data_IF_347344365356
#
_entry.id   IF_347344365356
#
_cell.length_a   1.000
_cell.length_b   1.000
_cell.length_c   1.000
_cell.angle_alpha   90.00
_cell.angle_beta   90.00
_cell.angle_gamma   90.00
#
_symmetry.space_group_name_H-M   'P 1'
#
loop_
_entity.id
_entity.type
_entity.pdbx_description
1 polymer ?
#
# COMPACT_ATOMS: atom_id res chain seq x y z
N UNK A 1 29.27 31.87 19.74
CA UNK A 1 27.67 31.64 20.28
C UNK A 1 27.17 31.95 18.37
N UNK A 2 27.35 33.38 18.23
CA UNK A 2 26.66 33.68 17.14
C UNK A 2 26.40 33.27 15.59
N UNK A 3 27.97 32.42 15.46
CA UNK A 3 27.99 31.83 13.69
C UNK A 3 27.29 30.60 14.04
N UNK A 4 26.78 30.00 14.77
CA UNK A 4 26.16 28.57 14.87
C UNK A 4 24.68 28.86 14.28
N UNK A 5 23.69 30.04 15.01
CA UNK A 5 22.72 30.48 14.81
C UNK A 5 22.38 30.67 12.96
N UNK A 6 23.81 30.79 12.38
CA UNK A 6 23.72 31.70 10.86
C UNK A 6 23.15 30.79 9.98
N UNK A 7 23.73 29.25 10.20
CA UNK A 7 24.03 28.43 9.38
C UNK A 7 22.20 27.13 9.41
N UNK A 8 21.27 27.77 10.29
CA UNK A 8 19.99 27.24 10.22
C UNK A 8 19.03 27.78 9.58
N UNK A 9 19.45 28.91 9.80
CA UNK A 9 18.41 29.76 8.56
C UNK A 9 18.45 29.63 7.33
N UNK A 10 19.54 29.31 6.65
CA UNK A 10 20.13 29.28 5.07
C UNK A 10 19.48 27.75 4.70
N UNK A 11 19.30 26.77 5.64
CA UNK A 11 18.77 25.81 5.53
C UNK A 11 17.07 25.21 5.00
N UNK A 12 16.44 26.26 6.01
CA UNK A 12 15.26 26.15 5.77
C UNK A 12 14.59 27.19 4.82
N UNK A 13 15.56 27.56 4.17
CA UNK A 13 15.06 28.62 3.07
C UNK A 13 14.91 28.19 1.39
N UNK A 14 16.22 27.19 1.18
CA UNK A 14 16.12 26.45 0.37
C UNK A 14 15.13 25.16 -0.19
N UNK A 15 14.33 24.87 0.94
CA UNK A 15 13.19 24.01 0.66
C UNK A 15 11.52 24.44 0.34
N UNK A 16 12.36 25.74 0.20
CA UNK A 16 10.45 26.18 -0.38
C UNK A 16 10.02 26.56 -1.61
N UNK A 17 11.27 26.09 -2.34
CA UNK A 17 11.00 26.26 -4.17
C UNK A 17 10.64 25.11 -4.58
N UNK A 18 10.38 23.77 -4.55
CA UNK A 18 9.89 22.94 -5.55
C UNK A 18 8.00 22.85 -5.28
N UNK A 19 7.71 22.93 -6.21
CA UNK A 19 6.55 22.76 -6.69
C UNK A 19 5.91 21.64 -6.02
N UNK A 20 4.97 20.42 -5.65
CA UNK A 20 4.58 19.24 -5.57
C UNK A 20 4.56 18.65 -7.09
N UNK A 21 5.02 17.67 -7.55
CA UNK A 21 4.31 16.71 -8.39
C UNK A 21 3.08 16.72 -8.55
N UNK A 22 2.55 16.84 -10.00
CA UNK A 22 0.94 17.38 -10.51
C UNK A 22 0.70 15.93 -10.51
N UNK A 23 -0.26 15.10 -9.54
CA UNK A 23 -0.31 13.90 -9.44
C UNK A 23 -1.54 14.14 -10.22
N UNK A 24 -1.60 13.15 -11.71
CA UNK A 24 -2.57 12.75 -12.11
C UNK A 24 -4.08 12.70 -11.29
N UNK A 25 -4.82 13.57 -11.26
CA UNK A 25 -6.60 13.09 -10.51
C UNK A 25 -6.67 12.47 -11.60
N UNK A 26 -7.30 10.93 -11.75
CA UNK A 26 -8.20 9.99 -12.70
C UNK A 26 -9.33 10.65 -12.76
N UNK A 27 -9.90 11.42 -14.13
CA UNK A 27 -11.48 11.68 -14.14
C UNK A 27 -12.46 10.59 -15.04
N UNK A 28 -13.20 10.30 -14.51
CA UNK A 28 -14.23 9.38 -15.46
C UNK A 28 -14.38 10.03 -16.68
N UNK A 29 -14.24 9.09 -17.54
CA UNK A 29 -14.15 9.09 -19.35
C UNK A 29 -16.03 9.53 -19.82
N UNK A 30 -16.10 10.88 -20.06
CA UNK A 30 -17.18 11.26 -20.33
C UNK A 30 -17.31 11.01 -22.01
N UNK A 31 -17.66 10.41 -22.83
CA UNK A 31 -18.27 9.87 -23.84
C UNK A 31 -18.46 11.36 -25.11
N UNK A 32 -17.29 11.69 -25.92
CA UNK A 32 -17.58 12.55 -27.31
C UNK A 32 -16.78 11.58 -28.44
N UNK A 33 -17.52 12.40 -30.02
CA UNK A 33 -17.90 11.62 -30.81
C UNK A 33 -16.21 11.02 -31.53
N UNK A 34 -16.97 10.44 -32.57
CA UNK A 34 -16.00 9.73 -33.85
C UNK A 34 -15.62 11.19 -34.92
N UNK A 35 -14.25 11.64 -34.63
CA UNK A 35 -14.36 11.73 -36.52
C UNK A 35 -13.12 11.21 -36.91
N UNK A 36 -13.60 10.50 -38.05
CA UNK A 36 -12.94 9.83 -39.14
C UNK A 36 -11.74 10.78 -39.57
N UNK A 37 -10.79 10.89 -39.92
CA UNK A 37 -10.07 11.06 -41.35
C UNK A 37 -8.63 9.99 -41.68
N UNK A 38 -8.78 10.27 -42.63
CA UNK A 38 -7.22 8.52 -43.32
C UNK A 38 -6.27 9.75 -43.39
N UNK A 39 -5.57 9.23 -43.60
CA UNK A 39 -3.82 9.25 -43.85
C UNK A 39 -3.24 8.32 -43.61
N UNK A 40 -2.77 7.15 -44.12
CA UNK A 40 -1.05 6.98 -44.66
C UNK A 40 0.26 6.67 -43.79
N UNK A 41 0.59 5.58 -43.54
CA UNK A 41 2.19 5.34 -43.59
C UNK A 41 2.30 4.94 -42.82
N UNK A 42 3.62 3.90 -42.82
CA UNK A 42 4.64 2.73 -42.14
C UNK A 42 4.35 2.47 -40.83
N UNK A 43 4.83 1.10 -41.00
CA UNK A 43 4.75 0.21 -39.83
C UNK A 43 5.69 0.41 -39.03
N UNK A 44 5.80 -0.10 -37.60
CA UNK A 44 6.40 -0.57 -37.12
C UNK A 44 5.88 -1.65 -36.04
N UNK A 45 6.26 -2.69 -36.43
CA UNK A 45 5.92 -4.41 -36.17
C UNK A 45 6.61 -4.30 -34.78
N UNK A 46 5.88 -4.58 -33.89
CA UNK A 46 6.41 -5.24 -32.37
C UNK A 46 4.62 -5.71 -31.67
N UNK A 47 3.49 -6.25 -31.60
CA UNK A 47 2.80 -6.51 -31.06
C UNK A 47 3.26 -7.43 -30.51
N UNK A 48 4.09 -7.63 -29.29
CA UNK A 48 3.92 -8.35 -28.46
C UNK A 48 2.94 -8.75 -27.69
N UNK A 49 2.33 -10.17 -28.52
CA UNK A 49 1.35 -10.62 -27.90
C UNK A 49 1.11 -11.51 -25.97
N UNK A 50 0.69 -10.01 -25.77
CA UNK A 50 -0.14 -10.87 -24.26
C UNK A 50 -0.56 -11.67 -24.02
N UNK A 51 0.37 -13.14 -23.78
CA UNK A 51 -0.14 -14.70 -23.50
C UNK A 51 -1.37 -14.53 -22.81
N UNK A 52 -2.76 -14.36 -22.82
CA UNK A 52 -3.98 -14.63 -21.62
C UNK A 52 -3.60 -15.35 -20.60
N UNK A 53 -3.44 -14.55 -19.39
CA UNK A 53 -3.33 -14.94 -18.42
C UNK A 53 -4.47 -16.21 -18.12
N UNK A 54 -3.71 -17.57 -17.61
CA UNK A 54 -4.78 -18.83 -17.35
C UNK A 54 -5.83 -18.33 -16.92
N UNK A 55 -7.01 -18.57 -17.64
CA UNK A 55 -8.48 -18.22 -16.45
C UNK A 55 -8.63 -18.69 -15.53
N UNK A 56 -9.45 -17.92 -14.36
CA UNK A 56 -9.82 -17.96 -13.13
C UNK A 56 -9.33 -19.03 -12.45
N UNK A 57 -8.40 -18.31 -11.32
CA UNK A 57 -8.40 -18.57 -10.21
C UNK A 57 -9.68 -17.71 -9.91
N UNK A 58 -10.90 -17.83 -9.87
CA UNK A 58 -11.80 -17.33 -8.93
C UNK A 58 -11.16 -17.19 -7.28
N UNK A 59 -10.95 -16.28 -6.80
CA UNK A 59 -10.70 -15.96 -5.51
C UNK A 59 -12.23 -15.68 -5.47
N UNK A 60 -12.93 -16.31 -4.41
CA UNK A 60 -14.20 -16.39 -3.94
C UNK A 60 -13.54 -16.57 -2.52
N UNK A 61 -13.13 -15.19 -2.04
CA UNK A 61 -12.55 -14.80 -0.79
C UNK A 61 -13.72 -15.38 -0.03
N UNK A 62 -13.89 -17.07 -0.02
CA UNK A 62 -15.15 -17.38 1.23
C UNK A 62 -14.46 -16.78 2.52
N UNK A 63 -15.41 -15.56 3.46
CA UNK A 63 -14.98 -14.66 4.25
C UNK A 63 -14.79 -15.25 5.32
N UNK A 64 -15.11 -16.78 5.63
CA UNK A 64 -14.31 -17.16 6.70
C UNK A 64 -13.25 -17.56 6.42
N UNK A 65 -12.29 -16.52 6.11
CA UNK A 65 -11.09 -17.11 6.36
C UNK A 65 -10.55 -17.31 7.57
N UNK A 66 -9.97 -18.26 7.95
CA UNK A 66 -9.12 -19.05 9.39
C UNK A 66 -8.28 -17.47 9.82
N UNK A 67 -8.54 -17.14 11.28
CA UNK A 67 -8.00 -16.30 11.74
C UNK A 67 -6.52 -16.44 11.78
N UNK A 68 -5.67 -15.61 11.71
CA UNK A 68 -3.91 -15.89 11.55
C UNK A 68 -3.71 -15.45 13.35
N UNK A 69 -3.59 -17.15 13.85
CA UNK A 69 -3.33 -16.94 15.33
C UNK A 69 -1.94 -17.56 15.34
N UNK A 70 -0.96 -16.97 14.91
CA UNK A 70 0.45 -17.55 15.07
C UNK A 70 0.93 -16.63 16.04
N UNK A 71 1.85 -16.84 16.99
CA UNK A 71 2.90 -16.15 17.62
C UNK A 71 3.67 -14.89 16.66
N UNK A 72 3.64 -13.84 17.00
CA UNK A 72 4.26 -13.12 15.88
C UNK A 72 6.20 -13.70 16.09
N UNK A 73 6.26 -13.92 14.90
CA UNK A 73 7.51 -14.56 14.43
C UNK A 73 8.50 -13.72 13.56
N UNK A 74 8.37 -12.15 13.22
CA UNK A 74 8.69 -11.66 12.75
C UNK A 74 10.58 -10.94 12.99
N UNK A 75 11.45 -10.83 12.10
CA UNK A 75 12.69 -10.80 12.16
C UNK A 75 13.29 -9.47 12.37
N UNK A 76 13.86 -8.48 13.10
CA UNK A 76 14.56 -7.59 12.75
C UNK A 76 14.95 -6.82 11.86
N UNK A 77 14.95 -5.83 10.83
CA UNK A 77 15.75 -5.30 9.77
C UNK A 77 16.86 -4.46 10.27
N UNK A 78 17.66 -5.17 10.21
CA UNK A 78 19.43 -4.16 11.04
C UNK A 78 19.51 -3.30 10.23
N UNK A 79 19.56 -3.23 8.88
CA UNK A 79 19.88 -2.90 7.96
C UNK A 79 18.86 -3.04 6.71
N UNK A 80 18.18 -1.44 6.07
CA UNK A 80 17.26 -1.54 4.60
C UNK A 80 18.27 -1.49 3.45
N UNK A 81 17.99 -2.08 2.54
CA UNK A 81 18.46 -2.13 1.28
C UNK A 81 18.08 -0.74 0.41
N UNK A 82 18.83 -0.06 -0.21
CA UNK A 82 18.11 1.09 -0.51
C UNK A 82 16.41 1.14 -1.32
N UNK A 83 16.25 -0.41 -1.92
CA UNK A 83 14.96 -0.94 -2.37
C UNK A 83 14.38 -1.28 -1.48
N UNK A 84 14.40 -1.55 -0.58
CA UNK A 84 13.41 -1.75 1.17
C UNK A 84 13.37 -0.44 1.41
N UNK A 85 14.14 0.61 1.52
CA UNK A 85 14.08 2.00 2.05
C UNK A 85 13.35 3.38 1.26
N UNK A 86 13.14 2.88 -0.25
CA UNK A 86 12.35 3.35 -1.17
C UNK A 86 10.63 3.10 -0.92
N UNK A 87 10.70 1.58 -1.16
CA UNK A 87 9.25 1.31 -0.49
C UNK A 87 8.45 2.09 0.95
N UNK A 88 9.21 1.40 1.87
CA UNK A 88 9.05 2.46 2.91
C UNK A 88 8.64 3.91 3.42
N UNK A 89 9.47 4.49 2.08
CA UNK A 89 9.24 5.97 1.91
C UNK A 89 8.04 5.95 1.60
N UNK A 90 7.59 4.99 0.11
CA UNK A 90 6.86 5.37 -0.51
C UNK A 90 5.26 5.16 0.40
N UNK A 91 5.27 3.90 1.36
CA UNK A 91 4.49 3.98 2.62
C UNK A 91 4.25 5.04 3.46
N UNK A 92 5.33 5.53 3.71
CA UNK A 92 4.97 7.06 4.67
C UNK A 92 4.43 7.61 4.08
N UNK A 93 4.19 7.80 2.42
CA UNK A 93 4.20 9.02 1.77
C UNK A 93 2.58 8.78 1.76
N UNK A 94 2.17 7.81 1.38
CA UNK A 94 0.51 6.78 1.57
C UNK A 94 0.13 7.38 2.73
N UNK A 95 0.87 7.01 3.95
CA UNK A 95 0.31 7.46 5.34
C UNK A 95 -0.11 8.45 5.57
N UNK A 96 0.36 9.83 4.72
CA UNK A 96 -0.23 11.07 4.93
C UNK A 96 -1.61 11.24 4.61
N UNK A 97 -2.11 10.30 3.52
CA UNK A 97 -3.26 10.71 3.26
C UNK A 97 -4.17 10.17 3.81
N UNK A 98 -4.16 9.28 5.30
CA UNK A 98 -5.25 8.62 6.15
C UNK A 98 -6.14 9.89 6.34
N UNK A 99 -7.11 9.93 6.64
CA UNK A 99 -7.93 10.72 7.66
C UNK A 99 -8.24 10.00 8.83
N UNK A 100 -7.49 8.98 9.35
CA UNK A 100 -8.19 8.86 10.86
C UNK A 100 -7.35 9.91 11.61
N UNK A 101 -7.81 10.43 12.66
CA UNK A 101 -7.48 11.64 13.63
C UNK A 101 -6.04 11.22 14.72
N UNK A 102 -5.96 10.00 14.78
CA UNK A 102 -4.90 9.64 15.83
C UNK A 102 -3.59 8.58 15.31
N UNK A 103 -4.28 7.88 14.11
CA UNK A 103 -3.43 6.84 13.56
C UNK A 103 -3.54 6.42 12.03
N UNK A 104 -1.64 7.47 11.08
CA UNK A 104 -1.86 7.49 10.37
C UNK A 104 -1.01 5.90 9.74
N UNK A 105 -1.28 4.87 8.97
CA UNK A 105 -1.07 4.01 8.25
C UNK A 105 -1.14 4.05 7.02
N UNK A 106 0.50 3.88 6.26
CA UNK A 106 0.53 3.54 4.63
C UNK A 106 1.02 1.89 4.42
N UNK A 107 0.45 1.43 3.23
CA UNK A 107 0.29 0.13 2.96
C UNK A 107 0.89 0.43 1.36
N UNK A 108 1.64 -0.52 0.70
CA UNK A 108 2.40 -0.52 -0.62
C UNK A 108 2.14 -2.48 -0.74
N UNK A 109 1.64 -2.29 -2.01
CA UNK A 109 2.14 -3.92 -2.38
C UNK A 109 3.07 -3.58 -3.70
N UNK A 110 4.22 -4.64 -3.70
CA UNK A 110 5.27 -4.79 -4.40
C UNK A 110 5.30 -5.87 -5.14
N UNK A 111 5.94 -5.93 -6.49
CA UNK A 111 6.06 -6.73 -7.15
C UNK A 111 7.71 -6.62 -8.05
N UNK A 112 8.68 -7.43 -7.61
CA UNK A 112 9.78 -7.12 -7.69
C UNK A 112 10.41 -5.80 -7.38
N UNK A 113 10.32 -4.99 -8.20
CA UNK A 113 11.41 -3.37 -8.37
C UNK A 113 9.66 -2.79 -8.47
N UNK A 114 8.48 -3.03 -8.42
CA UNK A 114 7.43 -1.74 -8.46
C UNK A 114 6.60 -1.95 -7.81
N UNK A 115 5.91 -0.95 -7.02
CA UNK A 115 4.48 -0.94 -6.32
C UNK A 115 3.30 -0.83 -7.65
N UNK A 116 2.56 -2.25 -7.28
CA UNK A 116 1.66 -2.42 -7.78
C UNK A 116 -0.07 -1.89 -7.28
N UNK A 117 0.35 -1.78 -6.01
CA UNK A 117 -1.06 -0.66 -5.33
C UNK A 117 -0.66 0.11 -4.12
N UNK A 118 -0.88 0.74 -3.64
CA UNK A 118 -1.33 1.61 -2.05
C UNK A 118 -2.32 1.91 -1.74
N UNK A 119 -2.78 1.71 -0.37
CA UNK A 119 -3.94 2.11 0.19
C UNK A 119 -3.18 2.96 2.03
N UNK A 120 -4.36 3.60 2.48
CA UNK A 120 -3.68 4.19 3.65
C UNK A 120 -5.44 3.68 4.93
N UNK A 121 -4.91 3.21 5.99
CA UNK A 121 -6.65 3.73 6.87
C UNK A 121 -7.14 4.92 6.40
N UNK A 122 -8.60 4.12 6.96
CA UNK A 122 -9.42 5.27 6.81
C UNK A 122 -10.81 4.99 7.65
N UNK A 123 -11.83 6.13 8.37
CA UNK A 123 -12.37 6.00 9.05
C UNK A 123 -13.61 6.38 8.21
N UNK A 124 -13.70 7.00 6.79
CA UNK A 124 -14.97 7.68 6.12
C UNK A 124 -14.72 6.45 4.90
N UNK A 125 -13.65 5.34 4.91
CA UNK A 125 -14.00 4.43 3.93
C UNK A 125 -14.07 2.90 4.44
N UNK A 126 -14.77 1.97 4.65
CA UNK A 126 -15.05 1.14 4.99
C UNK A 126 -15.22 0.05 3.92
N UNK A 127 -15.10 -1.12 3.81
CA UNK A 127 -15.13 -2.07 2.86
C UNK A 127 -16.06 -2.68 3.32
N UNK A 128 -16.70 -4.07 2.23
CA UNK A 128 -17.70 -5.00 3.22
C UNK A 128 -16.53 -6.05 3.08
N UNK A 129 -15.30 -6.40 3.22
CA UNK A 129 -14.46 -7.13 3.47
C UNK A 129 -13.67 -7.51 4.69
N UNK A 130 -13.83 -5.87 5.01
CA UNK A 130 -12.88 -5.31 6.63
C UNK A 130 -14.27 -5.50 7.41
N UNK A 131 -15.24 -5.43 6.96
CA UNK A 131 -16.41 -5.50 8.13
C UNK A 131 -16.40 -6.86 8.07
N UNK A 132 -16.54 -7.68 8.03
CA UNK A 132 -17.01 -9.48 7.82
C UNK A 132 -15.04 -9.51 8.43
N UNK A 133 -13.98 -9.42 8.38
CA UNK A 133 -12.44 -9.27 8.83
C UNK A 133 -12.73 -8.91 10.68
N UNK A 134 -13.44 -7.92 10.49
CA UNK A 134 -13.53 -7.00 12.01
C UNK A 134 -14.58 -8.16 12.79
N UNK A 135 -15.73 -8.49 12.13
CA UNK A 135 -16.70 -9.69 12.92
C UNK A 135 -16.51 -10.54 13.36
N UNK A 136 -15.44 -11.25 12.65
CA UNK A 136 -14.58 -12.63 12.92
C UNK A 136 -13.76 -12.48 13.95
N UNK A 137 -13.39 -11.30 13.57
CA UNK A 137 -12.06 -10.75 14.78
C UNK A 137 -12.33 -10.53 16.46
N UNK A 138 -13.90 -9.64 16.79
CA UNK A 138 -14.42 -8.95 17.40
C UNK A 138 -15.74 -9.06 18.03
N UNK A 139 -16.45 -9.98 17.72
CA UNK A 139 -18.04 -10.68 17.98
C UNK A 139 -18.58 -9.97 17.38
N UNK A 140 -18.29 -9.18 16.59
CA UNK A 140 -19.91 -8.16 16.01
C UNK A 140 -19.10 -6.34 16.10
N UNK A 141 -18.16 -6.29 17.00
CA UNK A 141 -17.97 -4.68 17.25
C UNK A 141 -16.97 -3.95 15.75
N UNK A 142 -17.90 -3.61 15.07
CA UNK A 142 -16.97 -3.03 14.03
C UNK A 142 -17.30 -1.75 14.01
N UNK A 143 -16.12 -1.29 14.12
CA UNK A 143 -15.73 -0.18 14.01
C UNK A 143 -15.71 0.73 13.18
N UNK A 144 -15.75 0.61 11.89
CA UNK A 144 -15.96 1.24 10.56
C UNK A 144 -14.96 1.64 10.06
N UNK A 145 -13.31 1.24 10.49
CA UNK A 145 -12.06 1.66 10.19
C UNK A 145 -12.02 0.82 8.88
N UNK A 146 -11.52 1.45 7.67
CA UNK A 146 -10.65 0.53 6.92
C UNK A 146 -9.19 0.25 6.99
N UNK A 147 -8.85 -0.77 7.22
CA UNK A 147 -7.22 -0.91 7.45
C UNK A 147 -6.32 -0.60 6.31
N UNK A 148 -5.16 -0.21 6.22
CA UNK A 148 -4.32 0.37 5.32
C UNK A 148 -4.38 -0.98 4.04
N UNK A 149 -3.95 -2.15 4.52
CA UNK A 149 -3.56 -3.49 3.98
C UNK A 149 -4.89 -3.46 2.65
N UNK A 150 -6.42 -3.72 3.76
CA UNK A 150 -7.32 -4.09 3.22
C UNK A 150 -7.71 -2.90 1.89
N UNK A 151 -7.18 -1.60 2.10
CA UNK A 151 -7.60 -0.50 1.16
C UNK A 151 -6.46 -0.91 0.06
N UNK A 152 -5.19 -1.64 0.33
CA UNK A 152 -4.06 -1.39 -0.81
C UNK A 152 -4.67 -2.71 -1.46
N UNK A 153 -4.73 -4.03 -1.25
CA UNK A 153 -5.44 -5.27 -1.51
C UNK A 153 -6.51 -4.63 -2.53
N UNK A 154 -7.70 -4.49 -2.37
CA UNK A 154 -9.04 -4.17 -2.53
C UNK A 154 -9.17 -4.52 -4.33
N UNK A 155 -8.36 -3.43 -4.85
CA UNK A 155 -7.99 -3.16 -6.56
C UNK A 155 -7.81 -4.18 -7.15
N UNK A 156 -6.60 -5.17 -6.36
CA UNK A 156 -6.02 -6.17 -6.66
C UNK A 156 -6.33 -7.24 -6.95
N UNK A 157 -7.65 -7.61 -5.71
CA UNK A 157 -8.62 -8.89 -5.51
C UNK A 157 -9.54 -8.48 -6.37
N UNK A 158 -9.96 -7.07 -6.60
CA UNK A 158 -10.68 -7.24 -7.73
C UNK A 158 -10.51 -7.21 -9.08
N UNK A 159 -9.10 -7.34 -9.77
CA UNK A 159 -8.72 -7.40 -11.19
C UNK A 159 -8.14 -8.96 -10.95
N UNK A 160 -8.32 -9.70 -9.72
CA UNK A 160 -8.56 -11.01 -9.93
C UNK A 160 -6.26 -11.46 -10.04
N UNK A 161 -5.82 -10.53 -9.23
CA UNK A 161 -4.25 -10.55 -9.62
C UNK A 161 -3.75 -11.53 -8.78
N UNK A 162 -2.43 -12.14 -9.39
CA UNK A 162 -1.56 -12.97 -8.77
C UNK A 162 -0.83 -12.14 -8.14
N UNK A 163 -0.61 -12.29 -6.65
CA UNK A 163 0.17 -11.88 -5.52
C UNK A 163 0.75 -12.71 -4.94
N UNK A 164 1.17 -14.19 -5.59
CA UNK A 164 2.58 -14.99 -4.91
C UNK A 164 3.74 -14.55 -4.81
N UNK A 165 4.31 -13.82 -6.01
CA UNK A 165 5.42 -13.02 -6.37
C UNK A 165 5.66 -11.56 -5.17
N UNK A 166 4.48 -11.21 -4.91
CA UNK A 166 4.48 -9.91 -4.05
C UNK A 166 4.82 -9.99 -2.79
N UNK A 167 5.05 -8.62 -2.57
CA UNK A 167 5.39 -8.27 -0.90
C UNK A 167 4.18 -7.06 -0.08
N UNK A 168 4.26 -7.14 0.52
CA UNK A 168 3.67 -6.09 1.55
C UNK A 168 4.64 -5.01 2.32
N UNK A 169 4.53 -3.66 2.36
CA UNK A 169 5.22 -2.87 3.36
C UNK A 169 4.41 -2.05 3.59
N UNK A 170 4.81 -1.78 4.93
CA UNK A 170 3.22 -0.84 6.14
C UNK A 170 4.71 0.18 7.06
N UNK A 171 4.00 1.57 7.10
CA UNK A 171 4.65 2.29 7.57
C UNK A 171 3.69 3.12 8.74
N UNK A 172 3.92 3.38 9.85
CA UNK A 172 3.64 4.04 10.83
C UNK A 172 4.31 4.88 11.36
N UNK A 173 4.44 5.86 11.84
CA UNK A 173 5.01 6.84 12.84
C UNK A 173 3.92 7.62 13.62
N UNK A 174 4.22 7.91 14.97
CA UNK A 174 3.97 8.54 16.11
C UNK A 174 3.59 9.80 15.58
N UNK A 175 2.87 10.77 16.00
CA UNK A 175 3.40 12.43 15.90
C UNK A 175 4.23 13.29 15.87
N UNK A 176 5.45 13.20 17.03
CA UNK A 176 6.63 13.12 16.83
C UNK A 176 7.65 12.74 15.94
N UNK A 177 6.79 12.26 14.97
CA UNK A 177 8.18 10.99 14.11
C UNK A 177 8.66 10.20 14.40
N UNK A 178 8.70 9.50 15.55
CA UNK A 178 9.45 8.53 15.75
C UNK A 178 8.58 7.17 14.86
N UNK A 179 9.12 5.95 14.79
CA UNK A 179 8.56 4.86 14.37
C UNK A 179 7.46 4.81 15.30
N UNK A 180 6.58 3.65 14.88
CA UNK A 180 5.84 2.84 15.40
C UNK A 180 5.13 1.56 14.75
N UNK A 181 4.75 0.49 15.60
CA UNK A 181 4.50 -0.66 15.45
C UNK A 181 3.24 -0.82 14.24
N UNK A 182 3.58 -1.02 12.69
CA UNK A 182 2.73 -1.33 11.86
C UNK A 182 2.35 -2.87 11.44
N UNK A 183 2.87 -3.63 12.40
CA UNK A 183 2.15 -4.88 12.12
C UNK A 183 0.78 -5.38 12.06
N UNK A 184 0.23 -5.76 10.54
CA UNK A 184 -1.23 -6.57 10.61
C UNK A 184 -1.66 -7.05 11.31
N UNK A 185 -2.91 -6.85 11.88
CA UNK A 185 -3.65 -7.50 12.52
C UNK A 185 -4.07 -9.17 11.95
N UNK A 186 -4.38 -9.69 12.75
CA UNK A 186 -4.21 -10.95 12.55
C UNK A 186 -5.44 -11.51 11.40
N UNK A 187 -6.52 -10.50 11.27
CA UNK A 187 -7.68 -10.29 10.02
C UNK A 187 -6.79 -9.90 8.77
N UNK A 188 -6.16 -8.93 9.21
CA UNK A 188 -5.16 -8.35 7.55
C UNK A 188 -4.42 -9.51 7.38
N UNK A 189 -3.47 -10.23 8.30
CA UNK A 189 -2.61 -11.15 7.68
C UNK A 189 -3.22 -12.52 7.24
N UNK A 190 -4.43 -12.38 7.82
CA UNK A 190 -5.63 -13.33 6.72
C UNK A 190 -5.77 -13.75 5.48
N UNK A 191 -6.30 -11.64 4.98
CA UNK A 191 -6.50 -11.62 3.70
C UNK A 191 -5.37 -11.51 2.89
N UNK A 192 -4.08 -10.94 3.80
CA UNK A 192 -2.49 -11.24 2.84
C UNK A 192 -2.39 -12.03 2.35
N UNK A 193 -2.23 -13.19 3.37
CA UNK A 193 -2.05 -14.68 3.16
C UNK A 193 -2.97 -15.13 1.65
N UNK A 194 -4.33 -15.24 2.04
CA UNK A 194 -5.33 -15.79 1.06
C UNK A 194 -4.84 -15.02 -0.10
N UNK A 195 -4.77 -13.71 -0.21
CA UNK A 195 -4.67 -13.15 -1.62
C UNK A 195 -3.27 -13.87 -2.07
N UNK A 196 -2.15 -14.20 -1.32
CA UNK A 196 -0.90 -14.91 -2.10
C UNK A 196 0.33 -14.46 -1.46
N UNK A 197 -0.01 -13.13 -1.07
CA UNK A 197 1.14 -11.82 -0.09
C UNK A 197 1.81 -13.51 0.81
N UNK A 198 3.48 -13.45 0.60
CA UNK A 198 4.20 -14.32 1.75
C UNK A 198 5.10 -13.65 2.92
N UNK A 199 5.20 -12.29 2.53
CA UNK A 199 6.73 -11.43 2.82
C UNK A 199 6.10 -10.48 3.40
N UNK A 200 5.47 -9.80 4.44
CA UNK A 200 5.23 -8.37 5.00
C UNK A 200 6.43 -7.86 6.02
N UNK A 201 6.51 -7.10 5.43
CA UNK A 201 7.39 -5.93 5.70
C UNK A 201 6.84 -4.46 6.57
N UNK A 202 7.67 -4.43 8.04
CA UNK A 202 6.43 -3.40 8.51
C UNK A 202 7.47 -2.26 9.53
N UNK A 203 7.28 -1.32 9.77
CA UNK A 203 8.14 -0.69 11.30
C UNK A 203 7.64 -1.57 12.98
N UNK A 204 8.70 -1.33 13.31
CA UNK A 204 8.38 -1.47 14.85
C UNK A 204 9.31 -0.37 15.41
N UNK A 205 9.25 0.02 16.48
CA UNK A 205 9.50 1.11 17.82
C UNK A 205 11.06 1.36 17.67
N UNK A 206 12.12 0.28 17.21
CA UNK A 206 13.19 0.43 16.99
C UNK A 206 13.76 0.01 15.61
N UNK A 207 12.93 0.63 14.54
CA UNK A 207 13.28 0.14 13.25
C UNK A 207 12.31 -0.70 12.52
N UNK A 208 12.95 -1.28 11.60
CA UNK A 208 11.89 -2.22 10.56
C UNK A 208 12.10 -3.64 10.85
N UNK A 209 11.05 -4.06 10.54
CA UNK A 209 11.02 -6.08 10.06
C UNK A 209 10.20 -6.54 9.43
N UNK A 210 10.66 -7.84 9.21
CA UNK A 210 10.19 -8.42 7.82
C UNK A 210 9.04 -9.84 9.00
N UNK A 211 8.17 -10.43 8.48
CA UNK A 211 7.51 -11.48 8.84
C UNK A 211 7.29 -12.40 7.46
N UNK A 212 7.49 -13.60 7.81
CA UNK A 212 6.70 -14.82 6.57
C UNK A 212 5.27 -15.29 7.08
N UNK A 213 4.26 -15.28 6.53
CA UNK A 213 3.43 -15.50 6.79
C UNK A 213 2.34 -16.49 5.68
#
# INVERSE_FOLDING_TARGET
>A
MAQLLRRSESYLNSQRSRAPPKYCIWAPASSSPIIESETGGTGCSASQERKPLPMGISLNINVNLPIYNKTPTYKPLPQLTRRQRSFFESAKAVSILSDHPNFHLGCVIVEGSRIISSGCNSITRCSSIQQKLDHNRFGGEHKGVCHAETSALLPLIRQRADLTSCAAYLYRSHKDGSLAISRPCSGCMSLLRAAGIRRVFFTVEDGYAVENI
#
